data_IF_667461375121
#
_entry.id   IF_667461375121
#
_cell.length_a   1.000
_cell.length_b   1.000
_cell.length_c   1.000
_cell.angle_alpha   90.00
_cell.angle_beta   90.00
_cell.angle_gamma   90.00
#
_symmetry.space_group_name_H-M   'P 1'
#
loop_
_entity.id
_entity.type
_entity.pdbx_description
1 polymer ?
#
# COMPACT_ATOMS: atom_id res chain seq x y z
N UNK A 1 -4.44 -58.87 17.70
CA UNK A 1 -3.57 -57.95 18.24
C UNK A 1 -2.02 -58.20 17.51
N UNK A 2 -1.22 -57.20 16.76
CA UNK A 2 -1.11 -55.64 17.20
C UNK A 2 -2.03 -54.85 16.24
N UNK A 3 -2.48 -53.88 16.00
CA UNK A 3 -2.85 -52.95 15.36
C UNK A 3 -1.52 -51.52 15.72
N UNK A 4 -0.50 -51.20 14.15
CA UNK A 4 0.65 -50.52 14.13
C UNK A 4 0.37 -49.26 13.95
N UNK A 5 0.12 -48.03 14.87
CA UNK A 5 -0.51 -46.92 14.92
C UNK A 5 1.06 -46.12 14.34
N UNK A 6 0.51 -45.86 12.72
CA UNK A 6 1.02 -45.23 12.22
C UNK A 6 1.12 -43.45 12.82
N UNK A 7 2.07 -43.16 13.32
CA UNK A 7 2.45 -41.28 14.09
C UNK A 7 2.32 -40.69 12.79
N UNK A 8 1.73 -39.95 12.17
CA UNK A 8 1.47 -38.64 11.38
C UNK A 8 1.96 -37.74 12.12
N UNK A 9 3.68 -37.12 11.52
CA UNK A 9 4.14 -36.13 12.65
C UNK A 9 3.20 -35.06 11.96
N UNK A 10 3.26 -33.81 12.72
CA UNK A 10 3.24 -32.62 11.99
C UNK A 10 3.91 -31.83 11.37
N UNK A 11 3.92 -31.66 9.98
CA UNK A 11 4.43 -31.16 9.04
C UNK A 11 5.27 -29.74 9.59
N UNK A 12 6.72 -30.32 9.93
CA UNK A 12 7.61 -28.89 10.03
C UNK A 12 7.18 -27.87 9.48
N UNK A 13 7.39 -26.57 10.04
CA UNK A 13 7.55 -25.25 9.68
C UNK A 13 8.93 -25.39 9.26
N UNK A 14 8.99 -24.75 8.35
CA UNK A 14 10.38 -24.37 7.59
C UNK A 14 11.40 -23.92 8.51
N UNK A 15 12.23 -24.48 8.82
CA UNK A 15 12.96 -23.94 9.70
C UNK A 15 13.78 -22.57 10.04
N UNK A 16 13.48 -21.51 9.29
CA UNK A 16 13.67 -19.59 9.41
C UNK A 16 12.18 -19.13 9.67
N UNK A 17 11.39 -19.73 9.94
CA UNK A 17 10.24 -19.12 10.14
C UNK A 17 10.28 -17.88 11.71
N UNK A 18 10.59 -16.71 11.30
CA UNK A 18 10.04 -16.11 12.47
C UNK A 18 8.55 -15.57 12.76
N UNK A 19 8.34 -15.39 14.08
CA UNK A 19 6.96 -14.71 14.72
C UNK A 19 7.13 -13.82 14.80
N UNK A 20 5.73 -13.40 14.02
CA UNK A 20 6.18 -11.47 14.62
C UNK A 20 4.81 -11.14 15.20
N UNK A 21 4.44 -12.34 15.63
CA UNK A 21 2.75 -11.95 16.41
C UNK A 21 2.17 -13.44 16.39
N UNK A 22 1.74 -13.26 17.88
CA UNK A 22 1.04 -14.98 18.64
C UNK A 22 0.16 -14.37 19.93
N UNK A 23 -0.83 -14.19 19.62
CA UNK A 23 -2.00 -13.71 20.45
C UNK A 23 -3.23 -14.23 20.38
N UNK A 24 -3.90 -14.39 21.32
CA UNK A 24 -5.47 -15.28 21.64
C UNK A 24 -5.74 -16.13 19.83
N UNK A 25 -4.61 -16.91 19.99
CA UNK A 25 -5.03 -18.06 18.23
C UNK A 25 -4.75 -17.46 16.97
N UNK A 26 -4.55 -16.11 17.25
CA UNK A 26 -3.73 -15.57 15.79
C UNK A 26 -2.51 -15.32 15.65
N UNK A 27 -1.75 -15.84 14.60
CA UNK A 27 -0.49 -16.19 14.52
C UNK A 27 -0.04 -15.53 13.37
N UNK A 28 1.00 -14.86 12.75
CA UNK A 28 1.83 -14.36 11.94
C UNK A 28 3.23 -14.85 11.77
N UNK A 29 3.55 -15.54 10.65
CA UNK A 29 5.26 -16.07 10.90
C UNK A 29 5.31 -15.31 9.43
N UNK A 30 6.45 -15.39 9.56
CA UNK A 30 7.60 -14.86 8.27
C UNK A 30 8.62 -16.02 7.76
N UNK A 31 8.38 -16.33 6.75
CA UNK A 31 9.70 -17.16 6.59
C UNK A 31 10.29 -16.26 5.48
N UNK A 32 11.91 -16.13 5.54
CA UNK A 32 12.87 -16.36 4.43
C UNK A 32 13.13 -17.29 3.79
N UNK A 33 13.32 -17.23 2.58
CA UNK A 33 13.67 -18.91 1.34
C UNK A 33 14.89 -17.81 0.76
N UNK A 34 16.01 -18.66 0.58
CA UNK A 34 17.15 -18.23 -0.35
C UNK A 34 17.46 -19.17 -1.52
N UNK A 35 16.93 -18.87 -2.98
CA UNK A 35 16.93 -19.91 -3.72
C UNK A 35 17.76 -19.26 -5.21
N UNK A 36 18.85 -20.12 -5.46
CA UNK A 36 19.66 -19.84 -6.70
C UNK A 36 18.69 -19.58 -8.03
N UNK A 37 18.59 -18.99 -8.94
CA UNK A 37 18.00 -18.75 -9.75
C UNK A 37 19.17 -19.20 -11.05
N UNK A 38 18.32 -20.27 -11.76
CA UNK A 38 18.85 -21.57 -12.07
C UNK A 38 19.46 -21.11 -13.69
N UNK A 39 18.49 -19.88 -14.23
CA UNK A 39 18.29 -19.03 -15.07
C UNK A 39 19.70 -17.94 -15.38
N UNK A 40 19.79 -17.32 -14.02
CA UNK A 40 20.86 -15.81 -14.35
C UNK A 40 21.34 -16.31 -13.48
N UNK A 41 21.89 -17.39 -12.59
CA UNK A 41 22.61 -17.73 -11.61
C UNK A 41 22.62 -17.23 -9.92
N UNK A 42 21.66 -16.11 -10.03
CA UNK A 42 21.40 -14.98 -8.92
C UNK A 42 20.76 -15.82 -7.93
N UNK A 43 21.11 -15.57 -6.57
CA UNK A 43 20.43 -15.73 -5.30
C UNK A 43 19.04 -14.87 -5.41
N UNK A 44 17.89 -15.44 -5.21
CA UNK A 44 16.41 -14.77 -5.25
C UNK A 44 16.16 -14.74 -3.45
N UNK A 45 15.59 -13.85 -3.44
CA UNK A 45 15.15 -14.24 -1.82
C UNK A 45 13.56 -13.80 -1.56
N UNK A 46 13.45 -14.54 -0.98
CA UNK A 46 11.58 -15.13 -0.67
C UNK A 46 10.97 -15.05 0.37
N UNK A 47 10.48 -13.44 0.89
CA UNK A 47 9.50 -13.55 2.00
C UNK A 47 8.20 -13.85 1.44
N UNK A 48 7.91 -14.98 2.60
CA UNK A 48 6.69 -15.71 2.81
C UNK A 48 6.10 -14.94 3.83
N UNK A 49 4.82 -14.70 4.60
CA UNK A 49 3.77 -14.31 5.22
C UNK A 49 2.96 -15.37 5.69
N UNK A 50 2.83 -16.26 6.48
CA UNK A 50 1.74 -16.96 6.73
C UNK A 50 1.06 -16.24 7.93
N UNK A 51 -0.27 -16.46 7.93
CA UNK A 51 -1.34 -15.78 8.81
C UNK A 51 -2.12 -16.96 9.17
N UNK A 52 -2.34 -17.35 10.53
CA UNK A 52 -3.17 -18.46 10.94
C UNK A 52 -3.69 -17.88 12.03
N UNK A 53 -5.65 -18.21 12.12
CA UNK A 53 -5.75 -18.47 13.28
C UNK A 53 -6.57 -19.47 13.70
N UNK A 54 -6.12 -20.06 15.25
CA UNK A 54 -6.21 -21.50 15.94
C UNK A 54 -5.75 -22.74 15.37
N UNK A 55 -4.50 -22.34 14.50
CA UNK A 55 -3.65 -23.42 13.60
C UNK A 55 -3.64 -23.54 12.06
N UNK A 56 -5.15 -22.73 12.03
CA UNK A 56 -6.08 -22.96 10.35
C UNK A 56 -5.55 -21.74 9.89
N UNK A 57 -4.73 -21.73 8.58
CA UNK A 57 -4.15 -20.87 7.33
C UNK A 57 -5.91 -19.88 7.42
N UNK A 58 -5.39 -18.61 7.23
CA UNK A 58 -5.58 -17.69 6.75
C UNK A 58 -6.44 -17.58 4.90
N UNK A 59 -5.94 -18.92 4.49
CA UNK A 59 -6.10 -19.34 2.75
C UNK A 59 -7.24 -19.71 2.50
N UNK A 60 -8.08 -20.12 1.80
CA UNK A 60 -9.02 -20.58 1.51
C UNK A 60 -10.37 -20.10 0.89
N UNK A 61 -11.94 -20.68 0.56
CA UNK A 61 -12.55 -19.71 0.01
C UNK A 61 -13.79 -19.55 1.17
N UNK A 62 -13.76 -20.02 2.63
CA UNK A 62 -14.10 -19.36 3.70
C UNK A 62 -13.42 -18.37 4.20
N UNK A 63 -12.14 -17.88 3.57
CA UNK A 63 -11.81 -16.24 3.69
C UNK A 63 -12.35 -15.55 3.36
N UNK A 64 -13.18 -16.21 1.94
CA UNK A 64 -14.02 -15.13 1.13
C UNK A 64 -15.42 -14.47 1.59
N UNK A 65 -15.62 -15.47 2.95
CA UNK A 65 -16.85 -15.12 3.77
C UNK A 65 -16.49 -14.28 4.98
N UNK A 66 -15.53 -14.80 5.39
CA UNK A 66 -14.99 -13.77 6.51
C UNK A 66 -15.02 -12.35 6.32
N UNK A 67 -14.14 -12.28 4.92
CA UNK A 67 -14.18 -10.28 4.34
C UNK A 67 -15.15 -10.04 3.84
N UNK A 68 -16.39 -10.98 3.42
CA UNK A 68 -17.43 -10.55 3.00
C UNK A 68 -18.76 -11.23 3.35
N UNK A 69 -19.15 -11.04 5.11
CA UNK A 69 -19.70 -11.87 6.02
C UNK A 69 -21.21 -11.98 5.33
N UNK A 70 -21.91 -10.94 4.41
CA UNK A 70 -23.04 -10.56 4.19
C UNK A 70 -23.50 -11.46 2.88
N UNK A 71 -22.32 -12.38 2.25
CA UNK A 71 -22.49 -13.39 1.42
C UNK A 71 -23.27 -13.13 -0.47
N UNK A 72 -23.17 -11.34 0.17
CA UNK A 72 -24.06 -10.66 -0.72
C UNK A 72 -23.31 -10.09 -2.39
N UNK A 73 -21.93 -9.72 -1.64
CA UNK A 73 -20.96 -9.59 -2.47
C UNK A 73 -20.35 -11.03 -3.52
N UNK A 74 -20.04 -10.37 -4.74
CA UNK A 74 -19.86 -11.36 -5.98
C UNK A 74 -18.35 -12.13 -5.53
N UNK A 75 -17.91 -11.51 -4.78
CA UNK A 75 -16.16 -12.06 -4.28
C UNK A 75 -16.87 -12.73 -2.95
N UNK A 76 -17.42 -13.07 -2.31
CA UNK A 76 -17.88 -13.91 -0.86
C UNK A 76 -17.53 -15.34 -0.93
N UNK A 77 -17.40 -16.11 -2.34
CA UNK A 77 -17.39 -17.10 -2.15
C UNK A 77 -15.52 -17.28 -3.17
N UNK A 78 -14.92 -16.18 -3.46
CA UNK A 78 -13.98 -16.81 -4.26
C UNK A 78 -12.90 -17.11 -3.49
N UNK A 79 -11.36 -17.32 -3.94
CA UNK A 79 -10.65 -18.04 -3.01
C UNK A 79 -9.27 -16.88 -2.75
N UNK A 80 -9.42 -16.63 -1.41
CA UNK A 80 -8.37 -15.60 -0.87
C UNK A 80 -7.11 -15.97 0.24
N UNK A 81 -6.16 -15.83 -0.14
CA UNK A 81 -4.99 -15.99 1.05
C UNK A 81 -4.58 -14.96 1.77
N UNK A 82 -4.35 -14.44 2.84
CA UNK A 82 -3.30 -14.18 3.63
C UNK A 82 -2.40 -13.50 3.16
N UNK A 83 -1.78 -12.46 3.11
CA UNK A 83 -0.27 -12.14 2.33
C UNK A 83 0.12 -11.36 3.14
N UNK A 84 1.09 -10.35 2.77
CA UNK A 84 1.64 -9.52 3.74
C UNK A 84 1.23 -8.60 5.16
N UNK A 85 1.57 -8.59 5.61
CA UNK A 85 0.89 -7.74 7.37
C UNK A 85 1.79 -7.61 8.00
N UNK A 86 0.85 -6.43 8.91
CA UNK A 86 1.50 -4.98 9.50
C UNK A 86 1.03 -5.39 11.11
N UNK A 87 1.20 -6.19 11.95
CA UNK A 87 1.25 -6.23 13.62
C UNK A 87 1.18 -4.69 13.80
N UNK A 88 -0.14 -4.47 14.78
CA UNK A 88 -0.25 -3.00 15.47
C UNK A 88 0.08 -2.79 17.18
N UNK A 89 0.06 -1.52 17.28
CA UNK A 89 0.25 -1.69 18.86
C UNK A 89 -0.96 -2.06 19.33
N UNK A 90 -2.20 -2.35 18.80
CA UNK A 90 -3.44 -2.40 19.48
C UNK A 90 -4.07 -4.10 19.38
N UNK A 91 -2.63 -5.01 19.55
CA UNK A 91 -3.52 -7.06 19.40
C UNK A 91 -4.20 -6.97 18.48
N UNK A 92 -3.27 -6.21 17.69
CA UNK A 92 -4.14 -6.02 16.04
C UNK A 92 -3.21 -6.54 14.76
N UNK A 93 -3.76 -6.75 13.83
CA UNK A 93 -3.18 -7.18 12.39
C UNK A 93 -3.88 -6.44 11.21
N UNK A 94 -3.19 -5.58 10.48
CA UNK A 94 -3.19 -5.51 9.21
C UNK A 94 -3.07 -6.16 7.99
N UNK A 95 -3.99 -6.79 7.03
CA UNK A 95 -3.18 -8.34 6.61
C UNK A 95 -4.28 -7.93 5.09
N UNK A 96 -3.06 -7.82 3.91
CA UNK A 96 -3.77 -8.00 2.60
C UNK A 96 -4.31 -9.37 2.27
N UNK A 97 -5.01 -9.61 1.38
CA UNK A 97 -5.73 -10.91 1.43
C UNK A 97 -6.04 -10.69 0.06
N UNK A 98 -4.96 -11.37 -0.94
CA UNK A 98 -4.89 -11.42 -2.68
C UNK A 98 -5.75 -12.50 -2.99
N UNK A 99 -6.31 -13.18 -4.21
CA UNK A 99 -7.33 -13.74 -4.99
C UNK A 99 -6.15 -13.81 -6.66
N UNK A 100 -6.47 -14.80 -6.95
CA UNK A 100 -6.58 -15.35 -8.75
C UNK A 100 -7.96 -14.56 -9.12
N UNK A 101 -8.76 -14.72 -8.34
CA UNK A 101 -10.07 -14.07 -9.38
C UNK A 101 -10.90 -13.15 -9.02
N UNK A 102 -10.52 -12.39 -8.07
CA UNK A 102 -11.10 -10.95 -7.22
C UNK A 102 -9.91 -10.03 -6.84
N UNK A 103 -10.03 -8.36 -6.27
CA UNK A 103 -9.68 -7.72 -6.06
C UNK A 103 -8.61 -7.77 -4.61
N UNK A 104 -7.12 -7.31 -4.37
CA UNK A 104 -6.90 -7.46 -3.39
C UNK A 104 -7.51 -6.77 -2.34
N UNK A 105 -7.87 -7.33 -1.15
CA UNK A 105 -8.37 -6.64 -0.14
C UNK A 105 -8.06 -6.18 1.03
N UNK A 106 -7.85 -4.91 1.38
CA UNK A 106 -6.76 -5.14 2.96
C UNK A 106 -7.79 -5.01 4.16
N UNK A 107 -7.39 -5.87 5.14
CA UNK A 107 -8.15 -5.62 6.29
C UNK A 107 -7.87 -6.00 7.67
N UNK A 108 -8.72 -5.21 8.76
CA UNK A 108 -7.96 -5.57 10.33
C UNK A 108 -8.48 -6.74 10.62
N UNK A 109 -7.38 -7.67 11.40
CA UNK A 109 -8.08 -8.65 11.72
C UNK A 109 -7.33 -8.45 13.57
N UNK A 110 -8.51 -8.57 14.27
CA UNK A 110 -8.53 -8.84 15.51
C UNK A 110 -9.28 -9.85 16.09
N UNK A 111 -8.81 -10.04 17.08
CA UNK A 111 -9.43 -11.56 18.18
C UNK A 111 -10.56 -11.02 19.28
N UNK A 112 -11.77 -11.26 19.27
CA UNK A 112 -12.44 -10.67 20.20
C UNK A 112 -13.46 -11.66 20.72
N UNK A 113 -13.44 -11.92 22.46
CA UNK A 113 -14.08 -12.48 23.31
C UNK A 113 -14.19 -14.37 22.21
N UNK A 114 -12.19 -14.45 21.72
CA UNK A 114 -12.10 -15.94 21.22
C UNK A 114 -12.37 -15.92 19.87
N UNK A 115 -12.88 -15.16 18.90
CA UNK A 115 -13.38 -14.91 17.07
C UNK A 115 -12.51 -14.27 16.73
N UNK A 116 -12.38 -14.49 15.85
CA UNK A 116 -12.02 -13.62 14.48
C UNK A 116 -12.62 -12.37 14.18
N UNK A 117 -12.37 -11.79 14.14
CA UNK A 117 -13.07 -10.61 14.00
C UNK A 117 -12.30 -10.33 12.77
N UNK A 118 -12.77 -9.61 11.44
CA UNK A 118 -12.62 -9.08 10.37
C UNK A 118 -12.98 -7.90 10.04
N UNK A 119 -12.68 -6.98 9.49
CA UNK A 119 -13.21 -6.01 8.92
C UNK A 119 -12.30 -5.19 7.81
N UNK A 120 -13.30 -5.12 6.88
CA UNK A 120 -12.37 -4.43 5.16
C UNK A 120 -12.02 -3.14 6.02
N UNK A 121 -10.95 -2.26 5.34
CA UNK A 121 -10.63 -1.10 5.41
C UNK A 121 -10.65 -0.62 3.74
N UNK A 122 -11.24 0.22 3.68
CA UNK A 122 -11.76 1.18 2.72
C UNK A 122 -10.64 2.30 2.72
N UNK A 123 -9.75 1.95 1.80
CA UNK A 123 -8.54 3.37 0.80
C UNK A 123 -9.28 4.12 0.19
N UNK A 124 -10.71 4.16 -0.27
CA UNK A 124 -11.34 5.11 -0.93
C UNK A 124 -12.72 5.34 -0.64
N UNK A 125 -13.34 6.35 -0.44
CA UNK A 125 -14.75 6.38 -0.39
C UNK A 125 -15.32 5.91 -2.32
N UNK A 126 -14.54 6.12 -3.01
CA UNK A 126 -14.77 5.24 -4.42
C UNK A 126 -14.49 3.79 -4.47
N UNK A 127 -15.05 2.56 -4.62
CA UNK A 127 -15.23 1.24 -4.14
C UNK A 127 -13.54 1.12 -5.42
N UNK A 128 -13.75 1.73 -6.65
CA UNK A 128 -12.53 1.61 -7.68
C UNK A 128 -11.68 2.33 -6.79
N UNK A 129 -11.27 3.02 -6.73
CA UNK A 129 -10.47 3.91 -5.79
C UNK A 129 -9.24 3.14 -4.89
N UNK A 130 -10.34 2.20 -3.78
CA UNK A 130 -10.12 1.43 -2.91
C UNK A 130 -9.30 0.07 -3.03
N UNK A 131 -8.90 0.13 -4.43
CA UNK A 131 -7.36 -1.11 -4.90
C UNK A 131 -6.35 -0.92 -4.24
N UNK A 132 -5.53 -1.96 -3.75
CA UNK A 132 -3.72 -1.60 -3.20
C UNK A 132 -3.52 -1.89 -4.49
N UNK A 133 -2.15 -0.67 -4.75
CA UNK A 133 -0.98 -1.00 -5.78
C UNK A 133 -0.39 -2.22 -5.21
N UNK A 134 0.90 -1.82 -4.37
CA UNK A 134 1.72 -3.04 -4.12
C UNK A 134 0.41 -3.66 -3.00
N UNK A 135 1.19 -4.86 -2.14
CA UNK A 135 0.62 -5.49 -0.90
C UNK A 135 1.75 -5.04 0.31
N UNK A 136 2.32 -3.64 0.36
CA UNK A 136 3.58 -3.72 0.89
C UNK A 136 2.75 -2.06 1.80
N UNK A 137 3.23 -2.88 3.43
CA UNK A 137 2.93 -1.36 4.77
C UNK A 137 4.05 -0.96 4.88
N UNK A 138 3.93 0.46 4.13
CA UNK A 138 4.82 1.39 4.45
C UNK A 138 5.37 2.53 5.86
N UNK A 139 6.19 2.89 6.20
CA UNK A 139 6.32 3.50 7.09
C UNK A 139 5.17 5.24 6.39
N UNK A 140 4.55 5.52 8.12
CA UNK A 140 3.93 6.71 7.49
C UNK A 140 4.31 8.21 8.37
N UNK A 141 5.71 7.84 8.46
CA UNK A 141 6.23 8.76 9.48
C UNK A 141 5.62 9.13 10.80
N UNK A 142 4.78 8.21 11.62
CA UNK A 142 3.99 9.00 12.24
C UNK A 142 3.40 8.02 13.20
N UNK A 143 3.74 7.53 15.05
CA UNK A 143 4.16 6.60 15.58
C UNK A 143 2.24 6.04 15.54
N UNK A 144 2.14 4.95 15.39
CA UNK A 144 0.41 4.25 15.47
C UNK A 144 -0.06 4.43 14.10
N UNK A 145 0.73 5.14 12.87
CA UNK A 145 0.48 5.06 11.92
C UNK A 145 0.79 4.18 10.78
N UNK A 146 0.42 3.52 9.95
CA UNK A 146 0.85 3.19 8.75
C UNK A 146 0.09 3.50 7.08
N UNK A 147 1.03 3.51 6.38
CA UNK A 147 0.93 4.00 4.75
C UNK A 147 0.41 3.11 4.18
N UNK A 148 0.03 3.40 3.03
CA UNK A 148 -0.49 2.11 2.11
C UNK A 148 -0.43 3.05 0.98
N UNK A 149 -0.58 2.59 -0.52
CA UNK A 149 -0.87 2.83 -1.60
C UNK A 149 -1.97 2.50 -2.80
N UNK A 150 -2.56 3.05 -3.30
CA UNK A 150 -3.77 2.30 -3.99
C UNK A 150 -3.16 2.24 -5.47
N UNK A 151 -4.63 1.69 -6.37
CA UNK A 151 -3.45 1.35 -7.72
C UNK A 151 -3.46 2.54 -8.60
N UNK A 152 -3.99 3.84 -8.06
CA UNK A 152 -3.99 5.02 -8.58
C UNK A 152 -2.79 5.82 -8.08
N UNK A 153 -1.65 5.51 -7.62
CA UNK A 153 -0.91 5.95 -6.89
C UNK A 153 -1.04 7.08 -5.79
N UNK A 154 -1.95 6.96 -5.42
CA UNK A 154 -2.79 7.65 -3.84
C UNK A 154 -1.83 6.98 -2.68
N UNK A 155 -1.44 8.28 -1.93
CA UNK A 155 -1.61 7.76 -0.34
C UNK A 155 -2.70 7.59 0.27
N UNK A 156 -2.58 6.78 0.99
CA UNK A 156 -3.20 6.27 2.23
C UNK A 156 -2.74 6.38 3.33
N UNK A 157 -3.09 6.99 4.47
CA UNK A 157 -3.00 6.58 5.93
C UNK A 157 -3.62 6.03 6.93
N UNK A 158 -3.03 5.15 7.21
CA UNK A 158 -4.19 4.16 8.46
C UNK A 158 -3.78 4.47 9.80
N UNK A 159 -4.80 4.80 10.68
CA UNK A 159 -4.35 4.92 12.15
C UNK A 159 -4.52 4.44 12.47
N UNK A 160 -3.61 3.44 13.85
CA UNK A 160 -4.05 1.98 14.49
C UNK A 160 -5.15 2.28 15.64
N UNK A 161 -5.28 3.21 16.58
CA UNK A 161 -6.12 3.50 17.33
C UNK A 161 -6.70 4.51 17.26
N UNK A 162 -7.90 5.71 16.95
CA UNK A 162 -8.99 4.63 16.43
C UNK A 162 -8.67 4.13 14.83
N UNK A 163 -9.21 2.71 14.46
CA UNK A 163 -8.93 2.20 13.20
C UNK A 163 -9.81 3.18 11.97
N UNK A 164 -8.79 4.46 11.56
CA UNK A 164 -9.15 5.06 10.90
C UNK A 164 -8.46 5.24 9.37
N UNK A 165 -8.67 4.82 8.12
CA UNK A 165 -8.09 5.23 7.08
C UNK A 165 -8.26 6.35 6.08
N UNK A 166 -7.46 7.52 5.85
CA UNK A 166 -7.33 9.06 5.72
C UNK A 166 -6.48 9.13 4.35
N UNK A 167 -7.11 8.83 3.19
CA UNK A 167 -7.13 9.35 1.50
C UNK A 167 -6.33 10.37 1.40
N UNK A 168 -5.22 10.61 1.48
CA UNK A 168 -4.29 12.05 1.41
C UNK A 168 -3.91 11.98 -0.34
N UNK A 169 -4.43 11.68 -1.50
CA UNK A 169 -4.91 11.43 -2.52
C UNK A 169 -3.39 11.36 -3.48
N UNK A 170 -3.38 11.48 -4.58
CA UNK A 170 -1.89 11.42 -5.29
C UNK A 170 -0.79 11.48 -5.01
N UNK A 171 0.41 11.63 -4.99
CA UNK A 171 1.83 11.70 -4.66
C UNK A 171 2.28 10.75 -3.31
N UNK A 172 3.58 11.12 -3.31
CA UNK A 172 4.02 10.21 -2.55
C UNK A 172 4.39 11.25 -1.44
N UNK A 173 4.36 10.30 0.22
CA UNK A 173 4.71 11.45 1.40
C UNK A 173 5.80 11.86 1.86
N UNK A 174 6.29 13.03 1.62
CA UNK A 174 7.86 13.57 1.97
C UNK A 174 7.93 13.65 3.24
N UNK A 175 7.09 13.97 4.58
CA UNK A 175 6.73 14.14 5.23
C UNK A 175 5.46 14.76 6.34
N UNK A 176 5.63 14.14 7.38
CA UNK A 176 3.82 15.15 8.03
C UNK A 176 4.98 16.35 9.23
N UNK A 177 4.36 17.14 9.50
CA UNK A 177 4.55 18.42 10.09
C UNK A 177 3.17 18.47 10.90
N UNK A 178 2.77 18.44 12.43
CA UNK A 178 1.70 18.98 12.97
C UNK A 178 0.15 18.03 11.87
N UNK A 179 -0.52 18.25 11.47
CA UNK A 179 -1.38 18.06 11.44
C UNK A 179 -1.39 18.47 9.68
N UNK A 180 -0.30 18.81 9.20
CA UNK A 180 0.02 18.67 7.50
C UNK A 180 0.79 17.82 7.20
N UNK A 181 0.65 16.79 5.93
CA UNK A 181 1.01 15.67 5.46
C UNK A 181 1.45 16.26 4.38
N UNK A 182 2.56 16.58 4.10
CA UNK A 182 3.31 16.84 2.46
C UNK A 182 3.70 15.93 1.39
N UNK A 183 3.55 15.91 0.01
CA UNK A 183 3.24 15.04 -0.85
C UNK A 183 3.63 15.48 -2.14
N UNK A 184 4.79 14.96 -2.90
CA UNK A 184 5.15 14.73 -3.68
C UNK A 184 4.43 13.95 -5.19
N UNK A 185 4.19 14.77 -5.77
CA UNK A 185 3.70 14.07 -7.12
C UNK A 185 5.28 14.39 -8.38
N UNK A 186 5.94 12.79 -8.31
CA UNK A 186 7.01 13.08 -9.34
C UNK A 186 6.53 13.44 -10.68
N UNK A 187 7.27 13.69 -11.28
CA UNK A 187 6.85 13.77 -12.85
C UNK A 187 6.92 12.30 -13.95
N UNK A 188 5.42 12.25 -14.09
CA UNK A 188 5.49 10.99 -14.87
C UNK A 188 4.42 10.92 -15.80
N UNK A 189 3.62 9.73 -16.36
CA UNK A 189 2.16 9.45 -16.75
C UNK A 189 1.32 8.98 -15.81
N UNK A 190 0.29 9.89 -16.03
CA UNK A 190 -0.99 9.46 -14.94
C UNK A 190 -1.82 8.84 -15.91
N UNK A 191 -2.83 7.36 -15.52
CA UNK A 191 -3.41 6.69 -15.92
C UNK A 191 -5.13 6.92 -15.87
N UNK A 192 -5.24 8.15 -16.98
CA UNK A 192 -6.94 8.52 -16.94
C UNK A 192 -7.76 7.75 -17.52
N UNK A 193 -8.73 7.40 -16.84
CA UNK A 193 -9.89 6.95 -17.02
C UNK A 193 -10.65 7.39 -17.94
N UNK A 194 -10.59 7.27 -19.53
CA UNK A 194 -11.31 7.99 -20.43
C UNK A 194 -12.82 7.54 -20.62
N UNK A 195 -13.05 5.91 -20.47
CA UNK A 195 -13.98 5.25 -20.55
C UNK A 195 -14.05 4.05 -18.88
N UNK A 196 -14.80 3.81 -17.90
CA UNK A 196 -14.91 3.15 -16.86
C UNK A 196 -15.27 1.74 -17.92
N UNK A 197 -14.56 0.51 -17.36
CA UNK A 197 -15.25 -0.75 -17.67
C UNK A 197 -17.21 -0.76 -17.63
N UNK A 198 -17.43 -1.53 -18.62
CA UNK A 198 -18.99 -1.58 -18.44
C UNK A 198 -19.55 -2.78 -18.74
N UNK A 199 -20.55 -3.44 -18.42
CA UNK A 199 -20.77 -4.59 -18.40
C UNK A 199 -22.30 -4.39 -19.91
N UNK A 200 -21.66 -5.33 -20.97
CA UNK A 200 -22.69 -5.19 -21.96
C UNK A 200 -23.35 -6.39 -22.60
N UNK A 201 -24.42 -6.79 -22.84
CA UNK A 201 -24.67 -8.45 -23.50
C UNK A 201 -24.06 -8.24 -24.69
N UNK A 202 -23.33 -9.22 -25.74
CA UNK A 202 -22.86 -9.51 -26.91
C UNK A 202 -24.23 -9.52 -27.61
N UNK A 203 -23.75 -9.88 -29.43
CA UNK A 203 -24.96 -10.00 -29.71
C UNK A 203 -25.37 -11.52 -30.16
N UNK A 204 -24.83 -12.59 -29.25
CA UNK A 204 -25.48 -13.63 -28.42
C UNK A 204 -26.41 -13.17 -27.50
N UNK A 205 -26.76 -12.35 -26.68
CA UNK A 205 -27.18 -12.49 -25.61
C UNK A 205 -26.17 -12.31 -24.04
N UNK A 206 -24.89 -13.45 -24.36
CA UNK A 206 -23.81 -13.48 -23.25
C UNK A 206 -23.49 -12.06 -22.42
N UNK A 207 -23.05 -12.17 -21.27
CA UNK A 207 -22.42 -10.90 -20.44
C UNK A 207 -21.26 -10.48 -20.70
N UNK A 208 -20.75 -9.46 -21.48
CA UNK A 208 -18.83 -9.45 -21.42
C UNK A 208 -19.02 -8.27 -20.57
N UNK A 209 -17.51 -8.00 -20.30
CA UNK A 209 -17.32 -6.91 -19.61
C UNK A 209 -16.24 -6.08 -20.63
N UNK A 210 -16.55 -5.28 -21.05
CA UNK A 210 -15.80 -4.17 -21.51
C UNK A 210 -14.69 -3.74 -20.77
N UNK A 211 -13.22 -3.92 -21.01
CA UNK A 211 -12.41 -3.20 -20.27
C UNK A 211 -12.34 -1.82 -19.99
N UNK A 212 -11.80 -1.24 -19.17
CA UNK A 212 -11.68 0.05 -18.73
C UNK A 212 -10.78 0.93 -20.41
N UNK A 213 -11.26 1.85 -20.94
CA UNK A 213 -10.24 3.03 -21.73
C UNK A 213 -9.80 3.75 -21.31
N UNK A 214 -8.23 3.52 -20.93
CA UNK A 214 -7.06 4.19 -20.38
C UNK A 214 -6.49 5.56 -21.09
N UNK A 215 -5.91 6.35 -21.00
CA UNK A 215 -4.95 7.33 -21.29
C UNK A 215 -4.09 8.07 -20.48
N UNK A 216 -2.81 7.58 -21.15
CA UNK A 216 -1.28 8.77 -19.98
C UNK A 216 -1.66 9.46 -20.50
N UNK A 217 -1.33 10.36 -19.33
CA UNK A 217 -1.28 11.70 -19.46
C UNK A 217 -0.25 12.08 -18.95
N UNK A 218 0.88 13.26 -19.33
CA UNK A 218 2.03 13.55 -18.19
C UNK A 218 1.60 14.49 -17.27
N UNK A 219 2.06 13.99 -16.08
CA UNK A 219 1.98 14.43 -14.89
C UNK A 219 2.86 15.61 -14.65
N UNK A 220 2.85 16.82 -14.43
CA UNK A 220 3.80 17.77 -14.10
C UNK A 220 4.29 17.26 -12.57
N UNK A 221 5.63 17.90 -11.99
CA UNK A 221 5.67 17.70 -10.99
C UNK A 221 4.80 18.98 -9.80
N UNK A 222 4.62 18.40 -9.06
CA UNK A 222 4.23 18.95 -8.19
C UNK A 222 3.64 18.63 -6.80
N UNK A 223 4.09 19.49 -6.03
CA UNK A 223 3.92 19.55 -4.29
C UNK A 223 2.22 19.97 -3.49
N UNK A 224 1.90 18.96 -2.81
CA UNK A 224 1.16 19.30 -1.99
C UNK A 224 1.17 19.34 -0.64
N UNK A 225 0.26 19.98 -0.25
CA UNK A 225 0.06 19.92 1.44
C UNK A 225 -1.21 19.59 1.93
N UNK A 226 -1.68 18.62 2.59
CA UNK A 226 -2.98 18.30 2.84
C UNK A 226 -3.11 17.86 4.32
N UNK A 227 -4.41 18.28 4.76
CA UNK A 227 -4.53 17.89 6.01
C UNK A 227 -4.91 16.77 6.88
N UNK A 228 -3.99 16.27 7.66
CA UNK A 228 -4.09 14.51 8.15
C UNK A 228 -5.75 14.15 8.70
N UNK A 229 -6.49 15.49 9.42
CA UNK A 229 -7.30 15.20 10.10
C UNK A 229 -8.46 14.39 9.37
N UNK A 230 -8.73 15.02 7.66
CA UNK A 230 -9.72 14.92 7.07
C UNK A 230 -9.36 14.88 5.30
N UNK A 231 -8.32 14.70 5.25
CA UNK A 231 -7.57 14.41 3.93
C UNK A 231 -7.78 15.58 2.89
N UNK A 232 -8.27 16.82 3.43
CA UNK A 232 -8.82 18.08 2.39
C UNK A 232 -7.10 18.29 2.13
N UNK A 233 -7.23 18.82 1.21
CA UNK A 233 -5.50 19.46 0.19
C UNK A 233 -5.90 20.49 0.64
N UNK A 234 -4.99 21.41 1.45
CA UNK A 234 -4.47 22.75 2.10
C UNK A 234 -4.08 23.95 0.99
N UNK A 235 -3.02 23.88 0.00
CA UNK A 235 -2.48 24.27 -0.88
C UNK A 235 -1.59 23.18 -1.42
N UNK A 236 -1.29 23.94 -2.88
CA UNK A 236 -0.81 23.03 -4.21
C UNK A 236 0.62 23.92 -4.47
N UNK A 237 1.64 23.41 -5.08
CA UNK A 237 2.36 24.29 -5.69
C UNK A 237 2.62 23.52 -7.63
N UNK A 238 1.57 23.30 -8.10
CA UNK A 238 2.17 22.91 -9.55
C UNK A 238 3.61 23.64 -10.29
N UNK A 239 4.27 22.93 -10.50
CA UNK A 239 5.76 22.94 -11.63
C UNK A 239 5.11 22.97 -12.76
N UNK A 240 5.28 24.06 -13.85
CA UNK A 240 5.21 24.27 -14.99
C UNK A 240 6.42 24.01 -15.87
N UNK A 241 7.39 24.12 -15.40
CA UNK A 241 8.65 23.83 -15.95
C UNK A 241 8.70 22.50 -15.99
N UNK A 242 8.20 21.54 -17.48
CA UNK A 242 8.13 20.63 -17.50
C UNK A 242 10.36 19.67 -17.45
N UNK A 243 10.73 20.40 -17.51
CA UNK A 243 12.05 20.31 -17.30
C UNK A 243 12.63 20.07 -16.19
N UNK A 244 12.08 20.29 -14.80
CA UNK A 244 12.22 20.21 -13.89
C UNK A 244 11.93 18.43 -13.22
N UNK A 245 12.70 17.99 -12.50
CA UNK A 245 12.40 16.89 -11.53
C UNK A 245 12.41 16.83 -10.21
N UNK A 246 12.12 15.91 -9.25
CA UNK A 246 12.58 15.78 -8.25
C UNK A 246 14.03 15.25 -7.87
N UNK A 247 15.08 15.03 -6.97
CA UNK A 247 16.51 14.49 -7.26
C UNK A 247 15.55 13.47 -6.64
N UNK A 248 16.88 12.44 -6.64
CA UNK A 248 16.04 10.88 -6.42
C UNK A 248 15.69 10.38 -4.87
N UNK A 249 14.93 10.54 -4.62
CA UNK A 249 13.91 10.42 -3.05
C UNK A 249 13.91 9.23 -2.87
N UNK A 250 14.18 8.38 -1.46
CA UNK A 250 13.94 7.32 -1.29
C UNK A 250 12.45 7.71 -0.57
N UNK A 251 11.59 7.44 -0.84
CA UNK A 251 10.52 7.99 -0.66
C UNK A 251 9.78 6.49 0.30
N UNK A 252 9.80 5.40 0.01
CA UNK A 252 10.02 4.08 0.78
C UNK A 252 11.16 4.05 2.28
N UNK A 253 10.81 3.34 2.96
CA UNK A 253 11.95 2.86 4.18
C UNK A 253 12.58 1.59 3.30
N UNK A 254 13.91 1.60 2.81
CA UNK A 254 14.43 0.56 1.75
C UNK A 254 14.15 -0.72 2.80
N UNK A 255 13.98 -2.02 1.86
CA UNK A 255 13.50 -3.53 2.11
C UNK A 255 15.25 -4.00 2.29
N UNK A 256 15.36 -4.19 3.42
CA UNK A 256 16.86 -5.31 3.37
C UNK A 256 16.96 -6.26 3.10
N UNK A 257 15.59 -7.06 2.67
CA UNK A 257 15.80 -8.38 1.55
C UNK A 257 16.14 -7.69 -0.16
N UNK A 258 15.53 -6.92 -0.52
CA UNK A 258 15.39 -6.30 -1.83
C UNK A 258 16.21 -4.76 -1.97
N UNK A 259 17.38 -4.75 -1.44
CA UNK A 259 18.35 -3.36 -1.44
C UNK A 259 18.18 -2.88 -3.03
N UNK A 260 17.66 -1.88 -3.17
CA UNK A 260 17.65 -0.79 -4.74
C UNK A 260 19.23 -0.73 -4.58
N UNK A 261 19.79 -1.37 -5.95
CA UNK A 261 21.67 -0.68 -6.40
C UNK A 261 21.05 0.66 -6.67
N UNK A 262 19.92 1.25 -6.82
CA UNK A 262 20.02 2.71 -7.04
C UNK A 262 20.54 3.28 -6.07
N UNK A 263 21.65 4.57 -6.04
CA UNK A 263 22.10 5.73 -5.01
C UNK A 263 21.11 6.54 -4.97
N UNK A 264 20.23 6.48 -3.83
CA UNK A 264 19.38 7.83 -3.69
C UNK A 264 19.68 9.12 -3.09
N UNK A 265 19.64 10.76 -3.90
CA UNK A 265 20.00 11.98 -3.45
C UNK A 265 19.48 12.34 -2.44
N UNK A 266 18.57 12.25 -2.05
CA UNK A 266 18.22 12.41 -0.78
C UNK A 266 17.53 10.91 0.03
N UNK A 267 18.15 10.46 0.91
CA UNK A 267 17.66 9.09 1.52
C UNK A 267 16.61 9.41 2.73
N UNK A 268 15.96 7.69 2.78
CA UNK A 268 14.29 7.79 3.43
C UNK A 268 14.43 8.82 4.76
N UNK A 269 15.50 8.45 5.46
CA UNK A 269 15.60 9.49 6.69
C UNK A 269 16.01 11.27 6.99
N UNK A 270 16.71 11.08 5.64
CA UNK A 270 16.79 12.75 5.31
C UNK A 270 15.41 13.26 4.38
N UNK A 271 14.01 12.96 4.06
CA UNK A 271 13.52 13.45 3.17
C UNK A 271 13.01 14.72 3.86
N UNK A 272 12.41 14.29 5.60
CA UNK A 272 11.65 15.61 6.27
C UNK A 272 12.74 16.69 6.47
N UNK A 273 13.71 16.96 6.69
CA UNK A 273 14.88 17.60 6.17
C UNK A 273 14.61 18.89 5.01
N UNK A 274 15.10 17.59 4.09
CA UNK A 274 14.67 17.87 2.58
C UNK A 274 13.73 19.12 2.75
N UNK A 275 12.29 18.38 2.25
CA UNK A 275 11.38 18.92 2.74
C UNK A 275 11.04 20.41 3.51
N UNK A 276 11.86 20.44 4.33
CA UNK A 276 11.76 21.42 5.44
C UNK A 276 12.53 22.67 4.58
N UNK A 277 13.48 22.30 4.00
CA UNK A 277 14.45 22.98 3.46
C UNK A 277 14.15 23.59 1.86
N UNK A 278 13.24 22.82 0.94
CA UNK A 278 12.77 22.65 0.35
C UNK A 278 11.58 23.80 0.18
N UNK A 279 10.59 23.29 1.12
CA UNK A 279 8.67 24.05 1.32
C UNK A 279 9.10 25.13 2.17
N UNK A 280 7.89 25.99 1.94
CA UNK A 280 7.93 26.35 2.43
C UNK A 280 6.24 26.42 2.65
N UNK A 281 5.33 26.32 3.91
CA UNK A 281 3.97 26.60 3.54
C UNK A 281 3.61 27.54 4.82
N UNK A 282 2.20 28.28 3.92
CA UNK A 282 2.02 29.44 4.81
C UNK A 282 0.55 29.33 5.10
N UNK A 283 0.11 29.18 6.15
CA UNK A 283 -1.80 29.32 6.39
C UNK A 283 -1.96 30.81 7.35
N UNK A 284 -3.38 31.75 6.61
CA UNK A 284 -3.37 32.61 7.07
C UNK A 284 -5.38 32.71 6.98
N UNK A 285 -5.53 33.97 7.87
CA UNK A 285 -7.02 33.41 7.82
C UNK A 285 -7.82 33.39 6.21
N UNK A 286 -7.35 34.33 5.60
CA UNK A 286 -7.81 34.11 4.11
C UNK A 286 -7.46 32.46 3.09
N UNK A 287 -6.37 31.69 3.58
CA UNK A 287 -6.03 30.77 2.72
C UNK A 287 -4.54 30.12 2.88
N UNK A 288 -4.45 28.85 2.72
CA UNK A 288 -2.95 28.58 2.71
C UNK A 288 -2.18 28.50 1.71
N UNK A 289 -1.22 28.45 1.49
CA UNK A 289 -0.16 28.70 0.24
C UNK A 289 1.13 27.77 0.33
N UNK A 290 1.68 26.93 -0.51
CA UNK A 290 2.95 26.39 -0.58
C UNK A 290 3.92 26.60 -1.85
N UNK A 291 4.90 27.15 -1.25
CA UNK A 291 5.91 27.61 -2.35
C UNK A 291 7.40 27.19 -2.24
N UNK A 292 8.01 26.96 -3.19
CA UNK A 292 9.87 26.86 -2.96
C UNK A 292 10.02 27.76 -1.60
N UNK A 293 11.02 27.73 -0.76
CA UNK A 293 11.52 28.50 -0.48
C UNK A 293 13.10 29.09 -1.13
N UNK A 294 13.33 30.70 -0.71
CA UNK A 294 14.09 31.23 -1.58
C UNK A 294 15.48 30.58 -1.78
N UNK A 295 15.82 30.58 -3.24
CA UNK A 295 16.88 29.93 -3.42
C UNK A 295 17.00 28.44 -3.91
N UNK A 296 16.30 28.41 -3.52
CA UNK A 296 16.16 26.43 -4.25
C UNK A 296 15.67 26.10 -5.64
N UNK A 297 16.50 25.48 -6.03
CA UNK A 297 16.49 25.04 -7.08
C UNK A 297 16.48 23.88 -7.45
N UNK A 298 15.44 22.95 -8.29
CA UNK A 298 15.10 21.98 -8.71
C UNK A 298 15.83 21.35 -9.53
N UNK A 299 16.70 19.75 -9.53
CA UNK A 299 17.37 19.16 -10.87
C UNK A 299 16.59 19.33 -12.28
N UNK A 300 16.95 19.61 -13.04
CA UNK A 300 16.89 19.72 -14.35
C UNK A 300 16.67 18.12 -14.80
N UNK A 301 15.87 17.27 -15.70
CA UNK A 301 16.01 16.41 -16.93
C UNK A 301 17.13 16.40 -17.72
N UNK A 302 17.69 15.31 -17.31
CA UNK A 302 18.55 15.13 -18.67
C UNK A 302 18.60 15.21 -20.08
N UNK A 303 18.77 16.08 -20.87
CA UNK A 303 18.35 16.29 -22.34
C UNK A 303 17.12 16.95 -22.88
N UNK A 304 16.70 17.95 -21.63
CA UNK A 304 15.85 18.62 -21.63
C UNK A 304 15.84 19.76 -22.19
N UNK A 305 15.08 19.97 -23.16
CA UNK A 305 15.38 21.51 -24.35
C UNK A 305 14.07 22.07 -23.65
N UNK A 306 14.64 22.95 -22.73
CA UNK A 306 13.90 24.22 -22.44
C UNK A 306 13.22 24.84 -23.88
N UNK A 307 11.60 24.76 -23.86
CA UNK A 307 11.08 25.36 -24.76
C UNK A 307 10.44 26.77 -24.56
#
# INVERSE_FOLDING_TARGET
>A
MLFGLLLLGPAGAPANAAVLYDNNGLMVDVATSSRGDWNTGQRQNTRTTTITFQGNKLCGRDVGRLLYPDGKHPDANAFFCAGNAKVLETDAVLAYFTSGSADTVLAHLQVVDGALRVKRVALADQRERSRPAPTRFEDARMPGWTRVETAWSETVTIRHAPLKALNLGAGKLLDVDGDVAYLAIPPGRDVVVVQPATRVKDAQGDMRIVPEVVKFVDTPLAFRAVRLSDGRELARLDIKDTCLTLPTIEFNRPDPLYPSPAKPDVLFDDVPGWRAATLQFAQTTGGATLRFKPGVALPVKTNCKRG
#
